data_IF_015388842802
#
_entry.id   IF_015388842802
#
_cell.length_a   1.000
_cell.length_b   1.000
_cell.length_c   1.000
_cell.angle_alpha   90.00
_cell.angle_beta   90.00
_cell.angle_gamma   90.00
#
_symmetry.space_group_name_H-M   'P 1'
#
loop_
_entity.id
_entity.type
_entity.pdbx_description
1 polymer ?
#
# COMPACT_ATOMS: atom_id res chain seq x y z
N UNK A 1 15.37 1.16 18.19
CA UNK A 1 14.52 1.11 17.10
C UNK A 1 13.26 1.12 17.45
N UNK A 2 12.52 2.05 16.71
CA UNK A 2 11.50 2.64 16.95
C UNK A 2 10.63 1.58 16.96
N UNK A 3 10.30 0.69 15.96
CA UNK A 3 9.67 -0.47 16.03
C UNK A 3 9.18 -1.33 16.59
N UNK A 4 10.57 -1.80 17.24
CA UNK A 4 10.74 -2.37 18.52
C UNK A 4 10.61 -2.66 19.77
N UNK A 5 9.78 -1.29 20.39
CA UNK A 5 8.97 -0.66 21.48
C UNK A 5 7.85 -1.14 21.60
N UNK A 6 7.03 -1.35 20.07
CA UNK A 6 5.87 -1.89 20.19
C UNK A 6 5.18 -2.80 20.76
N UNK A 7 4.45 -3.30 22.18
CA UNK A 7 3.88 -3.48 22.94
C UNK A 7 2.34 -4.01 23.00
N UNK A 8 1.84 -5.18 23.36
CA UNK A 8 0.14 -5.51 23.19
C UNK A 8 -0.62 -3.94 24.04
N UNK A 9 -0.39 -3.31 25.18
CA UNK A 9 -0.47 -2.22 25.64
C UNK A 9 -0.14 -0.95 24.88
N UNK A 10 0.88 -0.82 23.98
CA UNK A 10 0.78 0.17 22.99
C UNK A 10 1.70 -0.21 21.36
N UNK A 11 0.28 -0.40 20.87
CA UNK A 11 0.37 -1.21 19.57
C UNK A 11 0.90 -0.13 18.80
N UNK A 12 1.74 -0.36 17.66
CA UNK A 12 2.46 0.96 16.22
C UNK A 12 1.68 0.33 15.35
N UNK A 13 0.75 1.37 14.87
CA UNK A 13 0.12 1.73 13.33
C UNK A 13 0.57 2.90 12.97
N UNK A 14 1.35 2.24 11.66
CA UNK A 14 2.00 3.18 10.44
C UNK A 14 1.18 3.06 9.38
N UNK A 15 1.17 4.76 8.60
CA UNK A 15 0.53 4.78 7.52
C UNK A 15 1.76 5.48 6.84
N UNK A 16 1.74 4.84 5.47
CA UNK A 16 2.06 5.33 4.53
C UNK A 16 1.15 5.28 3.19
N UNK A 17 1.26 7.14 3.22
CA UNK A 17 0.22 6.83 2.29
C UNK A 17 1.10 7.94 0.55
N UNK A 18 0.54 7.49 -0.17
CA UNK A 18 0.73 7.50 -2.01
C UNK A 18 2.26 7.47 -2.08
N UNK A 19 2.71 6.04 -1.84
CA UNK A 19 4.04 5.17 -2.05
C UNK A 19 4.57 5.09 -3.17
N UNK A 20 3.53 5.25 -4.41
CA UNK A 20 3.80 5.36 -5.95
C UNK A 20 5.07 7.09 -5.85
N UNK A 21 4.11 8.22 -5.03
CA UNK A 21 5.47 8.79 -5.41
C UNK A 21 6.61 8.59 -4.43
N UNK A 22 7.15 8.26 -3.51
CA UNK A 22 8.15 8.26 -2.73
C UNK A 22 9.17 6.66 -3.70
N UNK A 23 8.53 6.39 -4.81
CA UNK A 23 9.76 5.83 -5.46
C UNK A 23 10.01 6.46 -6.97
N UNK A 24 9.33 7.26 -7.07
CA UNK A 24 9.83 8.23 -8.19
C UNK A 24 11.21 9.38 -8.11
N UNK A 25 11.60 9.31 -6.65
CA UNK A 25 12.89 9.39 -6.25
C UNK A 25 14.00 9.03 -6.73
N UNK A 26 14.64 8.69 -7.92
CA UNK A 26 16.14 8.40 -8.07
C UNK A 26 16.15 6.35 -7.70
N UNK A 27 15.14 5.48 -7.87
CA UNK A 27 15.75 4.11 -7.91
C UNK A 27 15.32 3.22 -8.80
N UNK A 28 16.13 3.31 -9.90
CA UNK A 28 16.11 2.74 -10.93
C UNK A 28 15.52 1.54 -11.51
N UNK A 29 15.84 0.59 -10.13
CA UNK A 29 15.15 -0.68 -10.40
C UNK A 29 14.23 -1.98 -9.17
N UNK A 30 14.01 -1.10 -8.05
CA UNK A 30 12.96 -1.93 -6.88
C UNK A 30 12.39 -1.18 -6.15
N UNK A 31 11.25 -0.70 -6.38
CA UNK A 31 10.53 0.31 -6.11
C UNK A 31 9.83 0.18 -4.39
N UNK A 32 9.57 -0.82 -3.98
CA UNK A 32 8.81 -0.67 -2.94
C UNK A 32 9.26 -2.10 -2.16
N UNK A 33 10.59 -2.63 -2.75
CA UNK A 33 11.24 -4.00 -1.62
C UNK A 33 11.84 -3.23 -0.54
N UNK A 34 11.97 -2.18 -0.52
CA UNK A 34 11.95 -1.57 1.05
C UNK A 34 11.17 -1.66 2.29
N UNK A 35 9.41 -1.99 1.90
CA UNK A 35 8.64 -2.65 2.64
C UNK A 35 8.93 -3.53 3.35
N UNK A 36 8.74 -4.19 4.45
CA UNK A 36 8.92 -5.55 4.73
C UNK A 36 8.06 -6.46 5.01
N UNK A 37 7.95 -7.33 4.65
CA UNK A 37 6.87 -8.23 4.03
C UNK A 37 6.39 -8.69 5.40
N UNK A 38 7.18 -8.88 6.71
CA UNK A 38 6.86 -9.59 7.93
C UNK A 38 6.94 -8.03 8.86
N UNK A 39 5.88 -8.11 9.53
CA UNK A 39 5.80 -7.16 10.61
C UNK A 39 6.38 -7.53 12.23
N UNK A 40 6.99 -7.00 13.25
CA UNK A 40 6.87 -7.56 14.50
C UNK A 40 5.47 -7.59 14.76
N UNK A 41 5.55 -8.38 15.96
CA UNK A 41 4.20 -8.47 16.77
C UNK A 41 3.67 -6.89 17.26
N UNK A 42 2.20 -6.98 17.44
CA UNK A 42 1.78 -5.43 17.73
C UNK A 42 2.05 -4.50 16.37
N UNK A 43 2.45 -4.47 15.51
CA UNK A 43 3.03 -3.46 14.48
C UNK A 43 1.75 -4.10 13.27
N UNK A 44 0.94 -2.76 12.79
CA UNK A 44 0.42 -3.33 11.49
C UNK A 44 0.73 -1.78 10.38
N UNK A 45 0.77 -1.68 9.29
CA UNK A 45 1.15 -1.43 8.13
C UNK A 45 -0.15 -0.98 7.37
N UNK A 46 -0.45 0.11 7.47
CA UNK A 46 -1.44 1.07 6.19
C UNK A 46 -0.75 1.57 5.14
N UNK A 47 -0.33 1.03 3.73
CA UNK A 47 0.11 1.56 2.30
C UNK A 47 -1.28 1.32 1.38
N UNK A 48 -1.10 3.30 1.16
CA UNK A 48 -2.10 3.67 -0.25
C UNK A 48 -1.21 3.61 -1.41
N UNK A 49 -1.93 3.51 -2.39
CA UNK A 49 -1.18 3.92 -3.83
C UNK A 49 -2.30 4.27 -5.04
N UNK A 50 -1.78 4.99 -5.91
CA UNK A 50 -2.87 4.78 -6.70
C UNK A 50 -2.56 4.09 -7.87
N UNK A 51 -4.23 3.75 -9.04
CA UNK A 51 -4.18 2.92 -9.82
C UNK A 51 -4.95 3.60 -10.81
N UNK A 52 -4.09 3.64 -11.96
CA UNK A 52 -4.90 3.97 -13.36
C UNK A 52 -4.80 3.11 -14.08
N UNK A 53 -5.84 2.58 -14.60
CA UNK A 53 -5.82 1.71 -15.81
C UNK A 53 -5.29 2.33 -17.52
N UNK A 54 -5.56 3.33 -17.45
CA UNK A 54 -4.90 3.93 -18.86
C UNK A 54 -3.69 4.62 -18.75
N UNK A 55 -2.71 4.10 -17.73
CA UNK A 55 -1.06 4.53 -17.18
C UNK A 55 -0.59 3.53 -16.73
N UNK A 56 -0.07 2.58 -16.97
CA UNK A 56 0.19 1.41 -16.68
C UNK A 56 1.49 2.29 -15.63
N UNK A 57 2.45 3.08 -15.82
CA UNK A 57 3.58 3.50 -15.04
C UNK A 57 3.54 3.77 -13.86
N UNK A 58 2.15 4.74 -13.85
CA UNK A 58 1.68 4.89 -12.18
C UNK A 58 1.08 4.19 -11.60
N UNK A 59 0.76 2.26 -12.60
CA UNK A 59 -0.10 1.53 -11.85
C UNK A 59 1.75 0.35 -11.28
N UNK A 60 2.76 0.32 -11.66
CA UNK A 60 3.49 -0.33 -11.20
C UNK A 60 3.70 -0.89 -9.84
N UNK A 61 3.97 0.15 -9.05
CA UNK A 61 4.02 -0.08 -7.61
C UNK A 61 2.67 -0.88 -6.75
N UNK A 62 1.26 -0.16 -7.74
CA UNK A 62 0.44 -0.88 -6.97
C UNK A 62 0.37 -2.68 -7.65
N UNK A 63 0.67 -2.83 -8.84
CA UNK A 63 0.79 -4.57 -9.16
C UNK A 63 1.96 -4.96 -8.18
N UNK A 64 2.91 -4.74 -7.76
CA UNK A 64 3.98 -5.28 -6.78
C UNK A 64 3.23 -5.06 -5.42
N UNK A 65 2.89 -4.10 -5.11
CA UNK A 65 2.26 -4.09 -3.33
C UNK A 65 0.82 -5.59 -3.50
N UNK A 66 0.27 -5.35 -4.36
CA UNK A 66 -0.89 -6.32 -4.69
C UNK A 66 -0.33 -7.70 -4.20
N UNK A 67 1.10 -7.97 -4.81
CA UNK A 67 1.37 -9.41 -5.19
C UNK A 67 2.08 -9.55 -3.85
N UNK A 68 2.68 -8.46 -3.01
CA UNK A 68 2.73 -9.06 -2.03
C UNK A 68 1.70 -9.12 -0.60
N UNK A 69 0.48 -9.18 -0.83
CA UNK A 69 -0.30 -9.27 -0.16
C UNK A 69 -0.64 -10.84 -0.03
N UNK A 70 -0.37 -11.67 0.93
CA UNK A 70 -0.59 -12.86 0.93
C UNK A 70 -2.50 -13.21 1.58
N UNK A 71 -2.98 -12.04 1.94
CA UNK A 71 -4.38 -12.40 2.26
C UNK A 71 -5.06 -10.83 1.66
N UNK A 72 -6.49 -11.41 1.03
CA UNK A 72 -7.31 -10.55 0.36
C UNK A 72 -7.70 -9.45 0.98
N UNK A 73 -8.17 -9.93 2.46
CA UNK A 73 -8.37 -8.94 3.47
C UNK A 73 -8.07 -8.24 4.12
N UNK A 74 -6.90 -8.01 3.61
CA UNK A 74 -5.73 -6.88 4.12
C UNK A 74 -5.81 -6.10 2.46
N UNK A 75 -6.39 -6.09 1.39
CA UNK A 75 -6.78 -5.53 0.26
C UNK A 75 -7.91 -4.99 0.22
N UNK A 76 -7.38 -3.59 -0.28
CA UNK A 76 -9.24 -2.87 -0.64
C UNK A 76 -8.69 -1.64 -1.49
N UNK A 77 -9.59 -2.11 -2.72
CA UNK A 77 -9.27 -1.51 -3.96
C UNK A 77 -10.73 -0.13 -3.69
N UNK A 78 -10.21 0.98 -3.49
CA UNK A 78 -11.27 1.84 -4.01
C UNK A 78 -11.11 2.35 -5.12
N UNK A 79 -12.62 2.56 -5.25
CA UNK A 79 -12.97 2.98 -6.82
C UNK A 79 -13.82 4.04 -7.03
N UNK A 80 -13.60 5.21 -8.10
CA UNK A 80 -14.01 6.45 -7.87
C UNK A 80 -15.44 5.81 -8.56
N UNK A 81 -16.38 6.37 -7.64
CA UNK A 81 -17.82 7.02 -7.69
C UNK A 81 -18.49 6.81 -9.30
N UNK A 82 -17.31 7.10 -10.03
CA UNK A 82 -18.09 7.23 -11.72
C UNK A 82 -18.62 5.74 -12.32
N UNK A 83 -18.03 4.45 -11.79
CA UNK A 83 -18.52 3.38 -12.00
C UNK A 83 -19.70 3.01 -11.60
N UNK A 84 -20.00 3.29 -9.93
CA UNK A 84 -21.18 3.05 -9.09
C UNK A 84 -22.68 3.95 -9.46
N UNK A 85 -22.35 5.35 -10.02
CA UNK A 85 -23.34 6.28 -10.09
C UNK A 85 -23.84 5.60 -11.72
N UNK A 86 -23.44 5.10 -12.30
CA UNK A 86 -24.27 4.22 -13.96
C UNK A 86 -25.15 3.50 -13.10
N UNK A 87 -25.18 2.65 -12.27
CA UNK A 87 -25.98 1.62 -11.79
C UNK A 87 -27.20 2.31 -11.44
N UNK A 88 -27.41 3.56 -11.27
CA UNK A 88 -28.59 3.86 -9.96
C UNK A 88 -29.55 5.39 -11.16
N UNK A 89 -29.43 4.82 -12.76
CA UNK A 89 -30.50 5.06 -13.26
C UNK A 89 -31.21 4.11 -13.80
#
# INVERSE_FOLDING_TARGET
MLLATAAQQQPLLLFLDSVDQLTGIGTENNKVSWLPSRLPPHCKIIVTSAYEKANPELSKEYDVLRRMIDSEENFLEVKSLEDLAMQVL
#
